data_IF_282175374648
#
_entry.id   IF_282175374648
#
_cell.length_a   1.000
_cell.length_b   1.000
_cell.length_c   1.000
_cell.angle_alpha   90.00
_cell.angle_beta   90.00
_cell.angle_gamma   90.00
#
_symmetry.space_group_name_H-M   'P 1'
#
loop_
_entity.id
_entity.type
_entity.pdbx_description
1 polymer ?
#
# COMPACT_ATOMS: atom_id res chain seq x y z
N UNK A 1 13.05 23.32 -22.94
CA UNK A 1 11.59 23.04 -22.64
C UNK A 1 12.38 21.28 -21.62
N UNK A 2 12.61 21.96 -20.09
CA UNK A 2 13.08 20.13 -19.90
C UNK A 2 11.90 19.44 -19.48
N UNK A 3 11.94 18.51 -20.00
CA UNK A 3 11.39 17.03 -19.62
C UNK A 3 11.61 16.37 -17.98
N UNK A 4 10.87 16.85 -17.40
CA UNK A 4 10.58 16.32 -16.22
C UNK A 4 10.56 14.83 -16.41
N UNK A 5 11.75 14.94 -15.85
CA UNK A 5 12.03 12.86 -15.74
C UNK A 5 10.87 12.71 -14.99
N UNK A 6 10.44 11.41 -15.51
CA UNK A 6 9.75 10.67 -14.69
C UNK A 6 10.69 10.12 -13.36
N UNK A 7 10.60 10.26 -12.26
CA UNK A 7 11.28 9.77 -10.88
C UNK A 7 11.11 8.27 -11.30
N UNK A 8 11.77 7.20 -11.00
CA UNK A 8 12.06 5.97 -10.92
C UNK A 8 11.47 5.88 -9.41
N UNK A 9 10.52 4.47 -9.92
CA UNK A 9 10.13 3.91 -8.36
C UNK A 9 11.08 4.33 -7.31
N UNK A 10 10.81 4.71 -5.66
CA UNK A 10 12.26 4.70 -4.97
C UNK A 10 11.99 3.44 -4.23
N UNK A 11 13.19 2.87 -4.28
CA UNK A 11 13.27 0.91 -3.75
C UNK A 11 12.11 0.90 -2.13
N UNK A 12 12.44 -0.26 -1.90
CA UNK A 12 11.95 -0.39 -0.17
C UNK A 12 11.69 0.14 0.73
N UNK A 13 11.09 0.84 1.29
CA UNK A 13 11.12 1.85 2.32
C UNK A 13 12.13 1.10 3.60
N UNK A 14 12.16 0.07 3.38
CA UNK A 14 13.28 -0.29 4.49
C UNK A 14 14.34 -0.19 3.88
N UNK A 15 14.79 0.10 2.76
CA UNK A 15 15.88 0.14 2.52
C UNK A 15 16.26 1.69 2.38
N UNK A 16 15.09 2.23 2.06
CA UNK A 16 14.95 4.25 2.42
C UNK A 16 15.46 4.78 3.43
N UNK A 17 14.39 3.82 4.19
CA UNK A 17 15.28 3.80 5.90
C UNK A 17 16.59 3.59 6.38
N UNK A 18 17.14 2.80 5.93
CA UNK A 18 18.19 2.00 5.95
C UNK A 18 19.24 3.44 5.73
N UNK A 19 18.96 3.22 3.79
CA UNK A 19 20.06 4.36 3.61
C UNK A 19 20.00 6.23 4.25
N UNK A 20 18.98 6.62 4.46
CA UNK A 20 18.37 7.70 5.19
C UNK A 20 19.49 7.47 6.65
N UNK A 21 19.23 6.78 7.43
CA UNK A 21 20.12 6.66 9.18
C UNK A 21 21.74 6.76 8.36
N UNK A 22 22.20 5.72 7.46
CA UNK A 22 23.64 6.10 7.11
C UNK A 22 23.85 7.38 6.28
N UNK A 23 23.22 8.13 5.47
CA UNK A 23 22.80 9.23 5.03
C UNK A 23 23.05 10.72 6.72
N UNK A 24 22.18 10.65 7.60
CA UNK A 24 22.59 11.07 8.53
C UNK A 24 23.72 10.87 9.27
N UNK A 25 24.24 9.94 9.52
CA UNK A 25 25.62 9.50 10.17
C UNK A 25 26.84 10.24 9.28
N UNK A 26 26.83 9.89 7.84
CA UNK A 26 27.75 10.39 6.99
C UNK A 26 27.54 11.99 6.49
N UNK A 27 26.46 12.64 6.90
CA UNK A 27 25.73 14.33 6.77
C UNK A 27 27.17 15.00 7.89
N UNK A 28 27.11 14.54 9.28
CA UNK A 28 27.71 15.52 10.24
C UNK A 28 27.20 16.86 9.89
N UNK A 29 28.33 17.64 10.11
CA UNK A 29 27.77 18.96 9.77
C UNK A 29 27.80 19.35 8.18
N UNK A 30 27.96 18.68 7.60
CA UNK A 30 28.32 19.09 5.70
C UNK A 30 27.03 19.66 4.99
N UNK A 31 26.94 20.27 4.45
CA UNK A 31 25.84 20.96 3.79
C UNK A 31 25.47 19.76 2.60
N UNK A 32 25.19 18.40 3.14
CA UNK A 32 24.78 17.80 1.67
C UNK A 32 23.86 17.31 1.76
N UNK A 33 22.92 17.28 0.59
CA UNK A 33 21.63 16.88 0.04
C UNK A 33 21.28 15.52 0.67
N UNK A 34 19.85 14.38 0.85
CA UNK A 34 19.86 12.78 0.60
C UNK A 34 20.31 12.60 -0.33
N UNK A 35 19.49 12.91 -2.12
CA UNK A 35 19.86 12.80 -2.96
C UNK A 35 21.33 13.14 -4.12
N UNK A 36 22.36 13.90 -3.21
CA UNK A 36 23.43 14.02 -3.42
C UNK A 36 24.65 12.95 -2.89
N UNK A 37 23.99 12.18 -2.05
CA UNK A 37 24.28 11.37 -1.08
C UNK A 37 23.82 9.92 -1.77
N UNK A 38 23.27 9.47 -2.08
CA UNK A 38 22.65 8.78 -3.45
C UNK A 38 23.58 8.10 -4.28
N UNK A 39 23.08 9.24 -5.00
CA UNK A 39 24.77 9.74 -6.35
C UNK A 39 25.86 9.21 -5.71
N UNK A 40 26.16 9.61 -4.62
CA UNK A 40 27.52 9.71 -4.10
C UNK A 40 28.02 8.02 -3.77
N UNK A 41 26.88 7.30 -2.90
CA UNK A 41 26.97 5.92 -3.10
C UNK A 41 27.11 5.02 -4.33
N UNK A 42 26.88 5.42 -5.48
CA UNK A 42 26.85 4.92 -6.49
C UNK A 42 25.14 3.93 -6.57
N UNK A 43 24.04 4.73 -5.64
CA UNK A 43 23.41 3.95 -5.71
C UNK A 43 22.24 3.93 -7.13
N UNK A 44 22.19 2.84 -7.90
CA UNK A 44 21.50 2.43 -9.24
C UNK A 44 20.32 1.81 -8.55
N UNK A 45 19.25 2.76 -8.83
CA UNK A 45 17.85 2.46 -8.99
C UNK A 45 17.88 0.55 -9.70
N UNK A 46 17.61 -0.37 -8.76
CA UNK A 46 17.50 -2.06 -9.34
C UNK A 46 16.19 -1.75 -10.25
N UNK A 47 15.14 -0.78 -10.34
CA UNK A 47 13.93 -1.08 -11.45
C UNK A 47 14.89 -0.60 -12.70
N UNK A 48 15.90 0.39 -13.08
CA UNK A 48 16.53 1.06 -14.00
C UNK A 48 16.26 -0.33 -15.27
N UNK A 49 15.65 -0.09 -15.98
CA UNK A 49 15.30 -1.15 -17.33
C UNK A 49 14.78 -2.09 -17.11
N UNK A 50 13.48 -2.55 -15.90
CA UNK A 50 13.14 -3.59 -15.92
C UNK A 50 11.24 -2.51 -16.71
N UNK A 51 11.31 -4.04 -17.44
CA UNK A 51 9.63 -3.63 -17.99
C UNK A 51 8.40 -4.02 -16.75
N UNK A 52 8.01 -3.45 -16.57
CA UNK A 52 7.19 -3.43 -15.53
C UNK A 52 5.99 -4.18 -15.87
N UNK A 53 5.21 -5.20 -15.16
CA UNK A 53 4.05 -5.79 -15.49
C UNK A 53 2.60 -5.11 -15.62
N UNK A 54 2.50 -3.66 -15.70
CA UNK A 54 1.39 -3.13 -16.54
C UNK A 54 0.84 -2.56 -17.83
N UNK A 55 1.93 -3.21 -18.90
CA UNK A 55 1.88 -2.92 -20.13
C UNK A 55 0.93 -3.85 -20.69
N UNK A 56 -0.39 -4.66 -19.79
CA UNK A 56 -0.66 -5.21 -20.61
C UNK A 56 -1.05 -6.78 -21.10
N UNK A 57 -0.46 -7.65 -20.18
CA UNK A 57 -0.34 -8.80 -20.03
C UNK A 57 -1.99 -9.44 -19.05
N UNK A 58 -2.90 -9.66 -19.92
CA UNK A 58 -4.07 -10.21 -19.61
C UNK A 58 -3.93 -11.70 -19.10
N UNK A 59 -4.02 -12.19 -17.56
CA UNK A 59 -4.02 -13.64 -17.36
C UNK A 59 -5.65 -14.17 -17.89
N UNK A 60 -6.34 -15.34 -18.57
CA UNK A 60 -7.31 -15.46 -18.49
C UNK A 60 -8.15 -15.79 -17.37
N UNK A 61 -9.48 -15.36 -17.11
CA UNK A 61 -9.99 -15.19 -16.11
C UNK A 61 -10.69 -16.60 -15.68
N UNK A 62 -10.54 -16.92 -14.31
CA UNK A 62 -11.25 -18.01 -14.22
C UNK A 62 -12.35 -18.12 -13.95
N UNK A 63 -13.74 -19.04 -13.97
CA UNK A 63 -15.04 -19.10 -14.34
C UNK A 63 -15.88 -18.29 -13.22
N UNK A 64 -16.59 -17.66 -13.29
CA UNK A 64 -17.44 -16.83 -12.07
C UNK A 64 -16.76 -15.34 -11.16
N UNK A 65 -15.58 -15.24 -12.33
CA UNK A 65 -15.03 -14.13 -12.08
C UNK A 65 -15.57 -13.20 -12.75
N UNK A 66 -16.28 -11.79 -12.07
CA UNK A 66 -16.08 -10.45 -13.09
C UNK A 66 -14.78 -9.44 -13.19
N UNK A 67 -14.44 -9.16 -14.43
CA UNK A 67 -12.81 -8.35 -14.43
C UNK A 67 -13.32 -6.79 -14.14
N UNK A 68 -12.69 -6.31 -12.80
CA UNK A 68 -12.27 -5.31 -12.55
C UNK A 68 -11.79 -4.57 -13.87
N UNK A 69 -12.39 -3.92 -14.33
CA UNK A 69 -12.57 -3.00 -15.98
C UNK A 69 -11.26 -2.17 -15.68
N UNK A 70 -10.22 -2.24 -16.59
CA UNK A 70 -9.21 -1.31 -16.57
C UNK A 70 -10.06 -0.08 -17.17
N UNK A 71 -10.29 1.34 -16.11
CA UNK A 71 -10.84 2.61 -16.64
C UNK A 71 -10.27 2.76 -17.78
N UNK A 72 -11.15 3.24 -19.27
CA UNK A 72 -10.67 3.94 -20.10
C UNK A 72 -9.98 5.03 -20.24
N UNK A 73 -9.88 6.01 -18.94
CA UNK A 73 -10.07 7.39 -18.62
C UNK A 73 -8.73 7.26 -17.18
N UNK A 74 -7.45 8.00 -17.61
CA UNK A 74 -6.70 7.91 -16.68
C UNK A 74 -7.10 8.59 -15.75
N UNK A 75 -6.04 8.33 -14.63
CA UNK A 75 -6.52 8.83 -13.27
C UNK A 75 -5.69 9.79 -13.24
N UNK A 76 -6.19 11.50 -13.47
CA UNK A 76 -5.71 12.86 -13.09
C UNK A 76 -6.33 13.59 -12.16
N UNK A 77 -5.62 15.00 -11.31
CA UNK A 77 -5.94 15.46 -10.17
C UNK A 77 -5.98 14.84 -8.46
N UNK A 78 -7.13 14.99 -8.40
CA UNK A 78 -7.42 14.37 -6.71
C UNK A 78 -8.07 13.61 -6.91
N UNK A 79 -7.37 12.12 -5.98
CA UNK A 79 -7.98 10.71 -6.14
C UNK A 79 -8.41 10.60 -5.29
N UNK A 80 -9.72 10.44 -4.29
CA UNK A 80 -10.36 10.17 -2.94
C UNK A 80 -10.09 8.93 -2.95
N UNK A 81 -10.18 8.13 -1.83
CA UNK A 81 -9.86 7.03 -1.33
C UNK A 81 -10.39 7.03 0.21
N UNK A 82 -11.39 6.06 0.30
CA UNK A 82 -12.14 5.56 1.52
C UNK A 82 -11.11 4.56 1.62
N UNK A 83 -10.36 4.78 3.28
CA UNK A 83 -9.95 3.27 4.08
C UNK A 83 -10.67 3.07 5.33
N UNK A 84 -10.70 1.72 5.70
CA UNK A 84 -12.06 1.17 6.56
C UNK A 84 -11.09 0.03 7.22
N UNK A 85 -10.98 0.33 8.37
CA UNK A 85 -9.91 -0.38 9.40
C UNK A 85 -11.00 -1.46 9.69
N UNK A 86 -10.72 -2.83 9.81
CA UNK A 86 -11.85 -4.23 10.26
C UNK A 86 -10.62 -4.51 11.79
N UNK A 87 -11.69 -4.79 12.21
CA UNK A 87 -11.22 -5.48 13.62
C UNK A 87 -11.83 -6.90 13.63
N UNK A 88 -11.30 -7.55 14.75
CA UNK A 88 -11.63 -9.01 15.02
C UNK A 88 -12.63 -9.74 16.82
N UNK A 89 -13.40 -10.30 16.98
CA UNK A 89 -13.85 -10.71 18.30
C UNK A 89 -12.24 -10.97 19.14
N UNK A 90 -11.18 -11.93 18.48
CA UNK A 90 -10.33 -12.53 19.00
C UNK A 90 -8.65 -11.51 18.68
N UNK A 91 -9.04 -10.68 17.63
CA UNK A 91 -7.59 -10.33 17.41
C UNK A 91 -8.09 -8.44 17.23
N UNK A 92 -8.17 -7.66 18.05
CA UNK A 92 -8.63 -6.31 18.21
C UNK A 92 -7.95 -5.20 17.84
N UNK A 93 -8.04 -4.06 16.91
CA UNK A 93 -7.11 -3.19 16.46
C UNK A 93 -6.39 -2.01 17.43
N UNK A 94 -5.66 -1.68 17.48
CA UNK A 94 -5.01 -1.08 18.88
C UNK A 94 -4.46 0.57 18.14
N UNK A 95 -3.95 0.38 17.08
CA UNK A 95 -3.99 1.39 16.63
C UNK A 95 -4.68 2.36 16.30
N UNK A 96 -4.52 4.04 16.69
CA UNK A 96 -5.83 4.45 15.91
C UNK A 96 -6.12 5.32 14.52
N UNK A 97 -7.23 5.21 14.07
CA UNK A 97 -7.42 5.67 12.67
C UNK A 97 -6.42 6.89 12.26
N UNK A 98 -6.15 7.82 12.73
CA UNK A 98 -5.57 8.79 12.58
C UNK A 98 -3.85 9.14 12.29
N UNK A 99 -3.47 7.64 12.61
CA UNK A 99 -2.21 7.56 12.42
C UNK A 99 -2.03 6.64 11.13
N UNK A 100 -2.88 5.90 10.32
CA UNK A 100 -3.03 5.24 9.26
C UNK A 100 -3.25 6.53 8.22
N UNK A 101 -4.25 7.48 8.48
CA UNK A 101 -4.25 8.59 8.00
C UNK A 101 -2.93 9.16 7.53
N UNK A 102 -2.42 9.28 8.52
CA UNK A 102 -0.56 10.62 9.16
C UNK A 102 0.03 9.44 7.79
N UNK A 103 0.44 7.92 7.55
CA UNK A 103 0.79 7.68 7.07
C UNK A 103 0.42 7.12 5.24
N UNK A 104 -1.07 7.57 5.29
CA UNK A 104 -1.42 7.21 3.74
C UNK A 104 -1.48 9.16 3.19
N UNK A 105 -2.19 9.92 3.81
CA UNK A 105 -2.59 11.07 3.28
C UNK A 105 -1.44 11.95 3.56
N UNK A 106 -0.83 12.39 4.46
CA UNK A 106 0.07 13.79 5.09
C UNK A 106 0.97 14.00 3.54
N UNK A 107 1.92 15.23 3.75
CA UNK A 107 2.40 15.69 2.88
C UNK A 107 3.79 15.84 3.84
N UNK A 108 5.21 15.34 3.04
CA UNK A 108 6.39 16.10 4.05
C UNK A 108 6.55 15.53 5.48
N UNK A 109 5.70 14.64 5.87
CA UNK A 109 5.74 14.60 7.12
C UNK A 109 6.52 13.61 7.48
N UNK A 110 6.70 12.13 6.39
CA UNK A 110 7.78 11.18 6.64
C UNK A 110 8.81 11.41 5.99
N UNK A 111 9.61 11.03 6.87
CA UNK A 111 11.37 11.40 5.84
C UNK A 111 11.29 9.95 4.64
N UNK A 112 10.37 8.93 4.66
CA UNK A 112 10.08 8.02 3.46
C UNK A 112 9.32 8.74 2.65
N UNK A 113 8.08 9.28 2.54
CA UNK A 113 7.50 10.03 2.26
C UNK A 113 5.86 9.12 2.66
N UNK A 114 4.77 9.65 2.54
CA UNK A 114 3.17 8.93 2.81
C UNK A 114 3.07 8.31 1.25
N UNK A 115 2.05 7.44 1.15
CA UNK A 115 1.52 7.44 -0.14
C UNK A 115 1.37 8.09 -0.78
N UNK A 116 0.23 9.51 -0.33
CA UNK A 116 0.24 10.86 -1.02
C UNK A 116 1.86 11.34 -1.66
N UNK A 117 2.76 11.72 -1.09
CA UNK A 117 3.86 12.05 -1.13
C UNK A 117 4.35 10.70 -2.26
N UNK A 118 4.56 9.84 -2.48
CA UNK A 118 4.90 8.75 -3.29
C UNK A 118 4.00 8.86 -4.72
N UNK A 119 2.84 9.07 -4.72
CA UNK A 119 2.13 9.14 -6.20
C UNK A 119 1.99 10.73 -6.48
N UNK A 120 2.33 11.39 -5.66
CA UNK A 120 2.71 12.85 -6.55
C UNK A 120 3.57 12.70 -6.77
N UNK A 121 5.11 12.03 -6.79
CA UNK A 121 6.58 12.02 -6.85
C UNK A 121 5.93 11.13 -8.61
N UNK A 122 5.99 9.82 -8.17
CA UNK A 122 5.81 9.00 -9.34
C UNK A 122 4.70 9.45 -10.55
N UNK A 123 3.89 9.84 -10.01
CA UNK A 123 2.47 10.47 -11.25
C UNK A 123 3.12 12.28 -11.73
N UNK A 124 4.24 12.65 -11.35
CA UNK A 124 4.65 14.02 -11.59
C UNK A 124 3.80 15.36 -11.22
N UNK A 125 3.17 14.70 -10.55
CA UNK A 125 1.73 15.63 -9.38
C UNK A 125 0.86 15.72 -10.41
N UNK A 126 0.69 14.93 -11.38
CA UNK A 126 -0.87 14.49 -11.90
C UNK A 126 -1.49 13.82 -10.88
N UNK A 127 -1.87 13.23 -10.41
CA UNK A 127 -2.25 12.81 -8.99
C UNK A 127 -2.11 13.24 -7.73
N UNK A 128 -2.79 13.53 -7.06
CA UNK A 128 -3.07 13.69 -5.97
C UNK A 128 -3.66 13.28 -4.81
N UNK A 129 -3.07 12.28 -4.02
CA UNK A 129 -4.04 10.98 -3.54
C UNK A 129 -4.91 11.67 -1.90
N UNK A 130 -5.97 11.80 -1.86
CA UNK A 130 -6.29 12.23 -0.54
C UNK A 130 -7.61 11.40 -0.18
N UNK A 131 -7.73 11.22 1.05
CA UNK A 131 -8.94 9.79 1.54
C UNK A 131 -8.98 10.39 3.03
N UNK A 132 -10.41 9.42 3.45
CA UNK A 132 -10.71 9.69 4.66
C UNK A 132 -10.04 7.59 5.31
N UNK A 133 -9.89 8.01 6.38
CA UNK A 133 -10.13 7.01 7.38
C UNK A 133 -10.96 6.52 8.42
N UNK A 134 -11.82 5.30 8.12
CA UNK A 134 -12.81 5.31 9.39
C UNK A 134 -12.56 4.23 10.34
N UNK A 135 -12.48 4.54 11.74
CA UNK A 135 -11.97 3.41 12.91
C UNK A 135 -12.54 1.87 12.83
N UNK A 136 -12.40 1.41 14.44
CA UNK A 136 -11.97 -0.42 14.03
C UNK A 136 -13.84 -0.40 13.71
N UNK A 137 -13.92 -0.93 12.49
CA UNK A 137 -15.16 -1.95 12.50
C UNK A 137 -15.40 -3.46 12.53
N UNK A 138 -16.18 -4.06 13.95
CA UNK A 138 -16.02 -5.29 14.57
C UNK A 138 -16.42 -6.12 13.42
N UNK A 139 -15.81 -7.20 12.88
CA UNK A 139 -16.35 -8.10 11.89
C UNK A 139 -17.23 -9.24 12.77
N UNK A 140 -18.29 -9.97 12.25
CA UNK A 140 -19.20 -10.92 13.02
C UNK A 140 -18.80 -12.01 13.82
N UNK A 141 -17.32 -12.80 12.85
CA UNK A 141 -16.66 -13.90 13.05
C UNK A 141 -15.04 -13.24 13.36
N UNK A 142 -14.10 -14.25 14.03
CA UNK A 142 -13.31 -14.39 14.06
C UNK A 142 -12.36 -14.40 13.45
N UNK A 143 -10.90 -13.78 13.04
CA UNK A 143 -9.54 -13.58 11.98
C UNK A 143 -9.66 -14.96 11.70
N UNK A 144 -9.59 -16.38 12.10
CA UNK A 144 -9.27 -17.65 11.34
C UNK A 144 -10.46 -17.85 10.66
N UNK A 145 -11.81 -17.31 10.68
CA UNK A 145 -12.93 -17.71 9.31
C UNK A 145 -12.69 -16.85 8.49
N UNK A 146 -12.45 -15.16 8.39
CA UNK A 146 -11.38 -14.49 7.59
C UNK A 146 -10.35 -15.22 6.38
N UNK A 147 -9.40 -15.73 7.25
CA UNK A 147 -7.74 -15.93 6.31
C UNK A 147 -7.87 -17.29 6.64
N UNK A 148 -8.44 -18.17 7.37
CA UNK A 148 -8.12 -19.65 7.17
C UNK A 148 -6.88 -20.22 7.36
N UNK A 149 -6.21 -21.04 6.69
CA UNK A 149 -5.08 -21.76 6.17
C UNK A 149 -4.59 -21.36 5.33
N UNK A 150 -5.46 -20.74 4.25
CA UNK A 150 -4.87 -20.39 3.12
C UNK A 150 -4.96 -18.87 2.84
N UNK A 151 -4.34 -17.65 3.60
CA UNK A 151 -4.21 -16.38 4.03
C UNK A 151 -5.53 -15.79 3.07
N UNK A 152 -6.46 -16.35 3.26
CA UNK A 152 -7.78 -15.66 2.94
C UNK A 152 -8.33 -15.99 1.14
N UNK A 153 -7.54 -17.04 0.50
CA UNK A 153 -7.84 -17.66 -0.41
C UNK A 153 -8.70 -18.90 -0.88
N UNK A 154 -9.31 -18.95 0.25
CA UNK A 154 -9.95 -19.69 0.10
C UNK A 154 -11.32 -20.03 -0.47
N UNK A 155 -12.71 -21.05 -0.12
CA UNK A 155 -13.95 -20.74 -0.77
C UNK A 155 -14.64 -20.21 0.11
N UNK A 156 -15.45 -19.53 -0.58
CA UNK A 156 -16.63 -18.21 0.36
C UNK A 156 -17.37 -19.20 0.78
N UNK A 157 -17.74 -18.43 2.00
CA UNK A 157 -17.57 -17.03 2.90
C UNK A 157 -16.43 -17.15 3.72
N UNK A 158 -15.92 -18.19 3.54
CA UNK A 158 -14.22 -18.51 4.93
C UNK A 158 -12.50 -18.15 4.15
N UNK A 159 -13.37 -16.60 3.65
CA UNK A 159 -12.53 -15.88 2.53
C UNK A 159 -12.14 -14.36 2.73
N UNK A 160 -10.72 -13.63 2.16
CA UNK A 160 -10.71 -12.62 2.09
C UNK A 160 -12.31 -11.44 1.35
N UNK A 161 -13.11 -11.99 0.68
CA UNK A 161 -13.86 -11.20 -0.19
C UNK A 161 -15.43 -11.57 0.64
N UNK A 162 -15.41 -12.24 2.00
CA UNK A 162 -16.45 -12.54 2.98
C UNK A 162 -15.98 -11.60 3.93
N UNK A 163 -14.49 -11.32 4.27
CA UNK A 163 -14.09 -10.07 5.24
C UNK A 163 -14.41 -8.72 4.14
N UNK A 164 -14.47 -8.27 3.08
CA UNK A 164 -14.84 -7.15 2.37
C UNK A 164 -16.34 -6.82 2.45
N UNK A 165 -17.29 -7.93 2.04
CA UNK A 165 -18.56 -7.69 2.38
C UNK A 165 -19.27 -7.22 3.95
N UNK A 166 -18.66 -8.20 4.86
CA UNK A 166 -19.21 -7.90 6.15
C UNK A 166 -18.00 -6.22 6.50
N UNK A 167 -17.55 -5.45 6.05
CA UNK A 167 -16.82 -4.45 6.61
C UNK A 167 -18.00 -3.51 5.80
N UNK A 168 -17.73 -3.55 4.46
CA UNK A 168 -19.13 -2.97 3.95
C UNK A 168 -20.35 -2.87 4.85
N UNK A 169 -21.17 -3.55 5.17
CA UNK A 169 -22.30 -4.06 5.95
C UNK A 169 -21.89 -3.04 7.38
N UNK A 170 -20.76 -3.20 8.12
CA UNK A 170 -20.33 -2.99 9.59
C UNK A 170 -19.87 -1.18 9.05
N UNK A 171 -20.41 -1.04 8.14
CA UNK A 171 -19.16 0.39 7.38
C UNK A 171 -20.66 0.95 7.53
N UNK A 172 -22.13 0.71 6.69
CA UNK A 172 -23.43 0.87 6.48
C UNK A 172 -23.70 1.23 7.85
N UNK A 173 -24.23 0.03 8.49
CA UNK A 173 -24.46 0.14 9.55
C UNK A 173 -23.59 1.28 10.75
N UNK A 174 -22.76 1.66 10.86
CA UNK A 174 -21.73 2.84 11.40
C UNK A 174 -22.29 4.59 10.35
N UNK A 175 -22.83 4.07 9.57
CA UNK A 175 -23.09 5.73 8.60
C UNK A 175 -22.18 6.16 8.25
N UNK A 176 -21.28 5.48 7.72
CA UNK A 176 -19.89 6.04 7.05
C UNK A 176 -19.93 6.32 5.94
N UNK A 177 -19.73 7.64 5.38
CA UNK A 177 -19.90 8.50 4.41
C UNK A 177 -19.52 7.99 3.12
N UNK A 178 -20.29 7.23 2.13
CA UNK A 178 -19.57 7.10 0.64
C UNK A 178 -19.54 8.33 0.00
N UNK A 179 -19.14 9.07 0.16
CA UNK A 179 -19.30 10.59 -0.97
C UNK A 179 -18.97 10.09 -2.26
N UNK A 180 -19.96 11.53 -2.96
CA UNK A 180 -20.22 11.16 -4.42
C UNK A 180 -18.25 11.41 -5.05
N UNK A 181 -17.30 12.21 -4.46
CA UNK A 181 -16.44 12.46 -5.11
C UNK A 181 -15.50 11.05 -4.98
N UNK A 182 -15.94 9.92 -4.15
CA UNK A 182 -15.30 8.33 -4.32
C UNK A 182 -15.40 7.73 -5.77
N UNK A 183 -16.45 8.22 -6.30
CA UNK A 183 -16.53 7.95 -7.94
C UNK A 183 -16.08 9.16 -8.75
N UNK A 184 -14.54 8.57 -8.91
CA UNK A 184 -13.85 9.38 -10.20
C UNK A 184 -14.12 9.32 -11.26
N UNK A 185 -15.00 8.56 -11.92
CA UNK A 185 -15.47 8.34 -13.39
C UNK A 185 -16.54 8.86 -13.44
N UNK A 186 -17.57 8.57 -12.35
CA UNK A 186 -18.78 8.23 -12.52
C UNK A 186 -19.85 7.46 -13.06
N UNK A 187 -19.35 6.33 -12.79
CA UNK A 187 -19.57 5.00 -13.36
C UNK A 187 -20.54 4.59 -12.07
N UNK A 188 -20.88 5.27 -10.97
CA UNK A 188 -21.33 4.78 -10.02
C UNK A 188 -20.45 3.50 -8.90
N UNK A 189 -19.49 3.30 -9.13
CA UNK A 189 -18.74 2.77 -8.21
C UNK A 189 -17.19 3.50 -7.71
N UNK A 190 -17.37 3.02 -6.06
CA UNK A 190 -16.10 3.79 -5.47
C UNK A 190 -14.72 3.22 -5.91
N UNK A 191 -14.16 4.71 -6.94
CA UNK A 191 -12.72 4.16 -7.51
C UNK A 191 -11.84 3.44 -6.65
N UNK A 192 -11.77 4.12 -5.26
CA UNK A 192 -10.85 3.44 -4.59
C UNK A 192 -11.24 2.98 -3.07
N UNK A 193 -10.66 1.63 -2.61
CA UNK A 193 -11.54 1.29 -1.33
C UNK A 193 -10.09 0.73 -0.24
N UNK A 194 -10.14 1.13 0.24
CA UNK A 194 -8.90 -0.13 1.24
C UNK A 194 -9.28 -0.35 2.34
N UNK A 195 -9.32 -1.68 2.50
CA UNK A 195 -9.55 -2.59 4.01
C UNK A 195 -8.47 -2.68 4.43
N UNK A 196 -8.22 -2.49 6.14
CA UNK A 196 -7.01 -2.35 6.48
C UNK A 196 -7.33 -3.48 7.71
N UNK A 197 -6.82 -4.66 7.94
CA UNK A 197 -7.07 -5.29 9.07
C UNK A 197 -6.40 -5.65 10.18
N UNK A 198 -6.90 -5.55 10.92
CA UNK A 198 -5.89 -6.15 12.65
C UNK A 198 -5.09 -7.70 12.40
N UNK A 199 -3.79 -7.94 13.00
CA UNK A 199 -2.71 -8.81 12.86
C UNK A 199 -2.22 -8.49 11.83
N UNK A 200 -0.76 -9.16 11.93
CA UNK A 200 -0.26 -9.15 10.85
C UNK A 200 -0.39 -10.30 9.13
N UNK A 201 -0.11 -9.54 8.51
CA UNK A 201 -0.77 -9.71 6.94
C UNK A 201 0.19 -11.34 6.75
N UNK A 202 0.17 -12.30 6.31
CA UNK A 202 0.31 -13.93 6.14
C UNK A 202 1.89 -13.58 5.22
N UNK A 203 1.68 -12.76 4.49
CA UNK A 203 3.29 -12.48 3.87
C UNK A 203 4.61 -11.82 4.93
N UNK A 204 4.11 -11.41 5.67
CA UNK A 204 4.96 -10.85 7.10
C UNK A 204 5.74 -11.87 7.75
N UNK A 205 4.98 -13.03 7.77
CA UNK A 205 5.23 -14.08 8.65
C UNK A 205 6.61 -15.35 7.45
N UNK A 206 6.45 -15.03 6.27
CA UNK A 206 7.46 -15.78 5.06
C UNK A 206 8.45 -14.74 5.30
N UNK A 207 9.10 -13.37 6.05
CA UNK A 207 9.86 -12.94 5.38
C UNK A 207 11.43 -13.10 6.36
N UNK A 208 11.30 -13.64 7.45
CA UNK A 208 12.29 -14.08 8.72
C UNK A 208 12.55 -15.30 8.09
N UNK A 209 11.59 -16.40 8.13
CA UNK A 209 11.95 -18.05 7.40
C UNK A 209 12.93 -18.06 6.22
N UNK A 210 12.41 -17.07 5.16
CA UNK A 210 12.92 -17.13 3.73
C UNK A 210 14.54 -16.50 3.90
N UNK A 211 14.84 -15.17 4.96
CA UNK A 211 16.07 -14.28 5.31
C UNK A 211 16.86 -15.56 5.48
N UNK A 212 16.81 -16.13 6.31
CA UNK A 212 17.48 -17.50 7.34
C UNK A 212 17.46 -18.04 6.24
N UNK A 213 17.22 -18.56 5.06
CA UNK A 213 16.81 -19.90 4.06
C UNK A 213 18.45 -19.07 3.25
N UNK A 214 18.72 -18.12 2.79
CA UNK A 214 19.16 -17.00 1.80
C UNK A 214 20.86 -17.13 2.55
N UNK A 215 20.70 -17.04 3.39
CA UNK A 215 21.89 -16.76 4.07
C UNK A 215 22.50 -18.45 4.55
N UNK A 216 22.97 -19.22 3.43
CA UNK A 216 23.99 -20.55 3.12
C UNK A 216 25.15 -20.11 4.23
N UNK A 217 25.93 -21.29 4.71
CA UNK A 217 26.50 -21.77 5.77
C UNK A 217 27.60 -20.84 5.50
N UNK A 218 28.07 -20.04 6.05
CA UNK A 218 29.58 -19.55 5.98
C UNK A 218 30.47 -20.32 6.14
N UNK A 219 31.52 -20.90 5.10
CA UNK A 219 32.20 -21.58 4.69
C UNK A 219 33.34 -21.30 6.09
N UNK A 220 34.19 -22.34 6.47
CA UNK A 220 35.17 -21.96 7.30
C UNK A 220 36.41 -21.88 6.97
N UNK A 221 37.24 -21.08 7.71
CA UNK A 221 38.67 -20.46 7.21
C UNK A 221 39.67 -21.71 6.91
#
# INVERSE_FOLDING_TARGET
MNATACHRVPPDPQVMAQLHAEYLRYRGRKKLSFAKYLEKIGFTDPAAGLKGADRGSRPTPRPGMERVLIPARAVTGTLRLLVLLADFPDNKGLRPASEFESVLFSKGTFQTGSMRDFYSEVCCGKVDVAGSVHGWLRMPHKYSYYVGSNSGMGAYPRNAQKLAADVLAAAKKKKVPFAADLDKFGDGSVTALFVVHAGQGTEARSTVAAQRKAIGPTRPT
#
